data_IF_176689437078
#
_entry.id   IF_176689437078
#
_cell.length_a   1.000
_cell.length_b   1.000
_cell.length_c   1.000
_cell.angle_alpha   90.00
_cell.angle_beta   90.00
_cell.angle_gamma   90.00
#
_symmetry.space_group_name_H-M   'P 1'
#
loop_
_entity.id
_entity.type
_entity.pdbx_description
1 polymer ?
#
# COMPACT_ATOMS: atom_id res chain seq x y z
N UNK A 1 -13.59 49.90 25.10
CA UNK A 1 -13.42 48.09 24.91
C UNK A 1 -11.77 48.41 23.91
N UNK A 2 -11.07 47.50 24.97
CA UNK A 2 -9.61 47.37 24.40
C UNK A 2 -10.03 45.89 23.34
N UNK A 3 -9.85 46.31 22.10
CA UNK A 3 -9.57 45.26 21.21
C UNK A 3 -8.66 44.37 21.23
N UNK A 4 -8.35 43.15 22.50
CA UNK A 4 -7.23 42.23 22.62
C UNK A 4 -6.86 41.54 21.28
N UNK A 5 -6.26 41.88 20.49
CA UNK A 5 -5.79 41.22 19.69
C UNK A 5 -5.44 39.70 19.93
N UNK A 6 -5.80 38.72 20.09
CA UNK A 6 -4.76 37.66 20.74
C UNK A 6 -3.85 37.07 19.97
N UNK A 7 -2.51 37.88 20.22
CA UNK A 7 -0.59 37.81 19.97
C UNK A 7 -0.08 36.66 20.20
N UNK A 8 -1.12 35.48 21.15
CA UNK A 8 0.30 34.70 21.45
C UNK A 8 -1.04 33.41 22.04
N UNK A 9 -0.45 32.31 21.20
CA UNK A 9 -1.43 30.41 21.33
C UNK A 9 -0.05 29.84 20.35
N UNK A 10 -0.60 28.51 20.85
CA UNK A 10 -0.39 27.64 19.76
C UNK A 10 -0.69 27.83 18.18
N UNK A 11 0.58 27.38 17.28
CA UNK A 11 -0.06 27.71 16.30
C UNK A 11 -0.59 26.68 15.84
N UNK A 12 -2.07 26.24 14.84
CA UNK A 12 -2.97 25.57 14.54
C UNK A 12 -1.98 24.17 13.63
N UNK A 13 -1.96 23.27 13.72
CA UNK A 13 -1.05 22.46 13.29
C UNK A 13 0.22 21.92 14.61
N UNK A 14 0.26 22.62 15.15
CA UNK A 14 1.59 22.34 16.17
C UNK A 14 0.83 21.18 16.55
N UNK A 15 1.98 19.60 16.68
CA UNK A 15 1.80 18.95 17.38
C UNK A 15 1.65 18.79 18.99
N UNK A 16 1.19 17.91 19.36
CA UNK A 16 1.13 17.89 21.19
C UNK A 16 2.66 17.06 20.84
N UNK A 17 3.29 18.03 21.77
CA UNK A 17 4.88 17.25 21.91
C UNK A 17 4.91 16.21 23.06
N UNK A 18 3.87 15.70 23.94
CA UNK A 18 4.00 14.43 24.55
C UNK A 18 3.49 13.42 24.31
N UNK A 19 2.40 13.92 22.84
CA UNK A 19 1.93 12.45 22.19
C UNK A 19 2.86 12.12 21.07
N UNK A 20 3.82 12.90 20.87
CA UNK A 20 4.82 12.83 19.53
C UNK A 20 6.20 11.80 19.78
N UNK A 21 6.19 12.02 21.54
CA UNK A 21 7.28 11.41 21.97
C UNK A 21 6.48 10.16 22.41
N UNK A 22 5.56 9.76 22.79
CA UNK A 22 4.95 8.67 22.97
C UNK A 22 4.73 7.83 21.91
N UNK A 23 4.06 8.49 20.58
CA UNK A 23 4.00 7.63 19.78
C UNK A 23 5.39 7.19 18.70
N UNK A 24 6.44 7.64 18.79
CA UNK A 24 7.78 7.63 18.57
C UNK A 24 8.31 6.11 19.48
N UNK A 25 8.31 6.18 20.88
CA UNK A 25 8.52 5.74 21.21
C UNK A 25 7.99 4.24 21.35
N UNK A 26 6.67 3.89 20.98
CA UNK A 26 6.06 2.78 20.57
C UNK A 26 6.49 2.48 18.75
N UNK A 27 6.63 3.36 18.11
CA UNK A 27 7.07 3.05 16.59
C UNK A 27 8.23 2.37 16.81
N UNK A 28 9.77 3.30 17.45
CA UNK A 28 10.91 2.27 17.69
C UNK A 28 10.50 0.95 18.68
N UNK A 29 10.21 0.85 19.37
CA UNK A 29 9.96 -0.56 20.67
C UNK A 29 9.14 -1.91 18.93
N UNK A 30 8.49 -1.38 18.34
CA UNK A 30 7.96 -2.13 17.20
C UNK A 30 9.27 -2.37 16.43
N UNK A 31 9.91 -1.36 15.95
CA UNK A 31 11.32 -1.62 14.58
C UNK A 31 11.69 -2.68 15.57
N UNK A 32 12.33 -2.49 17.00
CA UNK A 32 13.72 -3.20 17.25
C UNK A 32 12.46 -5.11 17.72
N UNK A 33 11.29 -4.90 17.75
CA UNK A 33 10.81 -6.52 17.66
C UNK A 33 11.35 -7.07 16.14
N UNK A 34 10.69 -6.18 15.52
CA UNK A 34 10.84 -7.10 14.03
C UNK A 34 12.80 -7.28 13.49
N UNK A 35 13.75 -6.11 14.54
CA UNK A 35 14.76 -6.81 14.28
C UNK A 35 15.12 -8.10 15.05
N UNK A 36 14.36 -8.36 16.09
CA UNK A 36 14.43 -9.86 16.55
C UNK A 36 13.89 -11.09 15.96
N UNK A 37 12.72 -10.52 15.05
CA UNK A 37 12.07 -11.57 14.35
C UNK A 37 12.68 -12.37 14.33
N UNK A 38 14.21 -12.69 13.70
CA UNK A 38 14.18 -13.81 13.27
C UNK A 38 14.93 -14.89 13.91
N UNK A 39 15.17 -14.25 15.37
CA UNK A 39 15.79 -14.96 17.00
C UNK A 39 14.55 -15.76 16.97
N UNK A 40 13.40 -15.10 17.94
CA UNK A 40 12.33 -15.64 17.71
C UNK A 40 11.62 -16.54 17.42
N UNK A 41 11.87 -16.31 15.88
CA UNK A 41 11.35 -17.96 14.60
C UNK A 41 12.29 -18.82 15.13
N UNK A 42 13.56 -18.67 15.42
CA UNK A 42 14.32 -20.09 16.08
C UNK A 42 13.75 -20.72 17.24
N UNK A 43 12.95 -20.03 18.15
CA UNK A 43 12.53 -20.20 19.48
C UNK A 43 11.42 -21.46 18.78
N UNK A 44 10.20 -21.11 18.23
CA UNK A 44 9.22 -21.83 17.86
C UNK A 44 9.59 -22.83 17.46
N UNK A 45 8.41 -23.66 17.89
CA UNK A 45 8.06 -24.89 17.60
C UNK A 45 7.99 -24.80 15.96
N UNK A 46 8.72 -26.30 14.99
CA UNK A 46 8.89 -26.27 13.77
C UNK A 46 7.42 -26.02 12.94
N UNK A 47 6.14 -26.30 13.26
CA UNK A 47 4.87 -26.13 13.00
C UNK A 47 4.33 -24.94 13.13
N UNK A 48 4.59 -23.87 14.34
CA UNK A 48 4.45 -22.73 14.50
C UNK A 48 4.95 -21.79 13.87
N UNK A 49 6.61 -22.40 13.36
CA UNK A 49 7.34 -21.54 12.56
C UNK A 49 6.76 -21.87 11.18
N UNK A 50 6.20 -22.46 10.56
CA UNK A 50 5.50 -22.78 9.23
C UNK A 50 4.65 -21.83 9.06
N UNK A 51 3.56 -21.53 10.22
CA UNK A 51 2.12 -21.01 10.25
C UNK A 51 2.59 -19.25 10.16
N UNK A 52 3.58 -19.13 11.10
CA UNK A 52 4.44 -17.24 11.46
C UNK A 52 4.65 -17.11 10.14
N UNK A 53 5.47 -18.37 9.09
CA UNK A 53 6.32 -17.37 7.87
C UNK A 53 5.05 -17.72 7.26
N UNK A 54 3.80 -18.10 6.65
CA UNK A 54 2.79 -17.97 5.84
C UNK A 54 2.04 -17.21 6.13
N UNK A 55 1.76 -16.80 7.42
CA UNK A 55 1.28 -15.51 7.62
C UNK A 55 2.08 -14.41 7.23
N UNK A 56 3.15 -14.38 7.58
CA UNK A 56 4.36 -12.73 7.06
C UNK A 56 4.32 -13.24 5.43
N UNK A 57 4.08 -14.16 4.93
CA UNK A 57 4.60 -14.36 3.34
C UNK A 57 3.39 -13.34 2.55
N UNK A 58 2.46 -13.27 3.06
CA UNK A 58 1.25 -12.53 2.61
C UNK A 58 1.48 -10.71 2.41
N UNK A 59 2.47 -10.62 3.27
CA UNK A 59 2.86 -8.76 3.06
C UNK A 59 4.11 -8.72 2.67
N UNK A 60 5.17 -9.41 2.19
CA UNK A 60 6.22 -9.47 2.13
C UNK A 60 5.84 -9.98 -0.04
N UNK A 61 4.83 -10.76 -0.47
CA UNK A 61 4.73 -11.38 -1.63
C UNK A 61 3.51 -10.14 -1.97
N UNK A 62 3.46 -9.52 -3.70
CA UNK A 62 2.61 -9.28 -4.05
C UNK A 62 1.30 -10.03 -4.04
N UNK A 63 0.13 -9.27 -4.19
CA UNK A 63 -1.27 -10.23 -4.16
C UNK A 63 -0.92 -10.95 -5.96
N UNK A 64 -1.40 -11.91 -5.80
CA UNK A 64 -2.08 -12.31 -7.28
C UNK A 64 -2.94 -11.31 -7.99
N UNK A 65 -2.86 -10.80 -9.11
CA UNK A 65 -4.00 -10.26 -9.67
C UNK A 65 -4.52 -10.91 -10.47
N UNK A 66 -6.24 -10.95 -10.13
CA UNK A 66 -6.72 -12.32 -11.24
C UNK A 66 -6.62 -11.87 -12.47
N UNK A 67 -6.19 -12.79 -13.19
CA UNK A 67 -6.22 -12.26 -14.38
C UNK A 67 -7.43 -12.72 -15.51
N UNK A 68 -8.35 -11.68 -15.44
CA UNK A 68 -9.61 -11.59 -16.48
C UNK A 68 -9.26 -11.75 -17.93
N UNK A 69 -9.66 -13.12 -18.36
CA UNK A 69 -9.60 -13.49 -20.13
C UNK A 69 -10.13 -12.51 -20.83
N UNK A 70 -9.72 -11.67 -21.12
CA UNK A 70 -9.99 -10.89 -22.65
C UNK A 70 -10.66 -11.77 -23.47
N UNK A 71 -11.90 -11.62 -23.56
CA UNK A 71 -12.75 -12.68 -25.08
C UNK A 71 -12.66 -11.26 -25.87
N UNK A 72 -11.99 -11.50 -27.04
CA UNK A 72 -11.52 -10.83 -28.17
C UNK A 72 -12.57 -11.23 -29.50
N UNK A 73 -13.61 -10.40 -28.92
CA UNK A 73 -14.73 -10.39 -30.60
C UNK A 73 -14.23 -9.78 -31.63
N UNK A 74 -13.76 -10.20 -32.45
CA UNK A 74 -12.83 -9.56 -33.70
C UNK A 74 -14.90 -9.10 -34.45
N UNK A 75 -14.76 -8.14 -35.12
CA UNK A 75 -15.81 -7.70 -35.39
C UNK A 75 -14.88 -7.39 -36.88
N UNK A 76 -15.28 -7.85 -38.12
CA UNK A 76 -14.84 -7.40 -39.13
C UNK A 76 -15.66 -6.73 -40.26
N UNK A 77 -15.24 -5.32 -40.61
CA UNK A 77 -16.22 -4.40 -41.16
C UNK A 77 -15.92 -4.68 -42.47
N UNK A 78 -16.60 -4.84 -43.61
CA UNK A 78 -16.38 -5.02 -44.75
C UNK A 78 -15.97 -3.72 -45.47
N UNK A 79 -14.87 -3.37 -46.12
CA UNK A 79 -14.34 -2.08 -46.68
C UNK A 79 -15.33 -2.50 -47.85
N UNK A 80 -15.81 -1.40 -48.04
CA UNK A 80 -16.98 -1.15 -49.61
C UNK A 80 -16.33 -0.96 -50.74
N UNK A 81 -15.13 -0.76 -50.69
CA UNK A 81 -14.38 -0.05 -51.66
C UNK A 81 -13.10 -1.19 -52.62
N UNK A 82 -14.16 -1.68 -53.36
CA UNK A 82 -13.95 -2.90 -53.80
C UNK A 82 -14.01 -2.38 -55.59
N UNK A 83 -14.90 -1.80 -56.09
CA UNK A 83 -14.40 -1.57 -57.56
C UNK A 83 -14.74 0.10 -58.06
N UNK A 84 -14.08 1.01 -57.04
CA UNK A 84 -13.44 2.44 -57.95
C UNK A 84 -12.34 2.13 -58.96
N UNK A 85 -13.22 1.64 -60.10
CA UNK A 85 -12.00 1.83 -61.30
C UNK A 85 -12.13 3.35 -61.63
N UNK A 86 -11.28 3.88 -62.00
CA UNK A 86 -10.78 4.92 -63.01
C UNK A 86 -11.10 4.52 -64.38
N UNK A 87 -12.04 5.28 -64.82
CA UNK A 87 -11.76 5.03 -66.24
C UNK A 87 -11.54 6.60 -66.92
N UNK A 88 -10.78 6.63 -67.57
CA UNK A 88 -9.96 7.94 -68.32
C UNK A 88 -11.06 8.45 -69.09
#
# INVERSE_FOLDING_TARGET
MAAGKKTGGRKAGTPNKLTFETRQLLVNALADEFEQLPELLKELKPAERIDAICKLSKFALPAIAPVSTIKIENREKANDDMFAVNLN
#
